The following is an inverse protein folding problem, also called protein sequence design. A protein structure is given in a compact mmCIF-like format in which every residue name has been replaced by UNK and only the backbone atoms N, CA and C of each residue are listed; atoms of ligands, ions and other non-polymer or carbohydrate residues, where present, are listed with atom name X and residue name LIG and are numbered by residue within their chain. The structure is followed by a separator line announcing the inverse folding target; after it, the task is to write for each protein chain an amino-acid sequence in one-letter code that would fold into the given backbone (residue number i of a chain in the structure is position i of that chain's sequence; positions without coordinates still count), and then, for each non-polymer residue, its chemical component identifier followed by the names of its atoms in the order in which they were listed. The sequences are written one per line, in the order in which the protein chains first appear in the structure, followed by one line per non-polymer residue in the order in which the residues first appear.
data_IF_244905901589
#
_entry.id   IF_244905901589
#
_cell.length_a   1.000
_cell.length_b   1.000
_cell.length_c   1.000
_cell.angle_alpha   90.00
_cell.angle_beta   90.00
_cell.angle_gamma   90.00
#
_symmetry.space_group_name_H-M   'P 1'
#
loop_
_entity.id
_entity.type
_entity.pdbx_description
1 polymer ?
#
# COMPACT_ATOMS: atom_id res chain seq x y z
N UNK A 1 -59.72 36.56 3.51
CA UNK A 1 -58.23 35.71 3.02
C UNK A 1 -58.43 34.26 3.61
N UNK A 2 -58.71 33.33 3.32
CA UNK A 2 -58.47 32.15 3.32
C UNK A 2 -57.42 31.36 4.02
N UNK A 3 -57.12 30.78 5.39
CA UNK A 3 -55.67 30.38 5.79
C UNK A 3 -55.87 29.00 5.44
N UNK A 4 -54.96 28.66 4.28
CA UNK A 4 -54.85 27.20 4.05
C UNK A 4 -53.86 26.34 5.16
N UNK A 5 -54.76 25.79 5.72
CA UNK A 5 -53.71 25.28 7.00
C UNK A 5 -52.66 23.72 6.14
N UNK A 6 -51.98 24.22 6.28
CA UNK A 6 -50.54 23.18 5.51
C UNK A 6 -51.21 21.53 7.04
N UNK A 7 -51.31 20.47 6.51
CA UNK A 7 -51.50 19.32 6.66
C UNK A 7 -49.97 18.95 6.99
N UNK A 8 -49.59 18.80 8.00
CA UNK A 8 -48.33 18.20 8.61
C UNK A 8 -48.65 16.79 8.61
N UNK A 9 -48.18 15.98 8.36
CA UNK A 9 -48.16 14.29 7.87
C UNK A 9 -47.31 14.11 9.35
N UNK A 10 -47.73 13.40 10.21
CA UNK A 10 -47.82 13.28 11.64
C UNK A 10 -46.56 11.45 11.31
N UNK A 11 -45.61 11.29 11.87
CA UNK A 11 -45.00 9.99 11.17
C UNK A 11 -46.07 8.96 12.57
N UNK A 12 -46.48 8.02 12.06
CA UNK A 12 -46.53 6.76 12.97
C UNK A 12 -45.92 5.88 13.59
N UNK A 13 -45.97 5.46 15.28
CA UNK A 13 -44.77 4.84 16.15
C UNK A 13 -44.66 3.58 15.20
N UNK A 14 -45.44 2.84 14.46
CA UNK A 14 -45.40 1.50 13.41
C UNK A 14 -44.68 1.77 12.83
N UNK A 15 -44.08 2.83 11.68
CA UNK A 15 -43.49 3.00 10.95
C UNK A 15 -41.95 3.34 11.32
N UNK A 16 -41.66 3.86 12.56
CA UNK A 16 -40.43 4.07 13.22
C UNK A 16 -40.21 2.83 13.53
N UNK A 17 -40.66 2.47 14.96
CA UNK A 17 -41.02 0.38 15.06
C UNK A 17 -40.04 -0.40 13.99
N UNK A 18 -40.64 -0.49 12.92
CA UNK A 18 -40.38 -1.28 11.17
C UNK A 18 -39.40 -0.96 10.79
N UNK A 19 -38.73 0.56 11.08
CA UNK A 19 -37.31 0.95 10.24
C UNK A 19 -36.32 0.89 11.39
N UNK A 20 -36.13 1.29 11.91
CA UNK A 20 -35.31 0.42 13.46
C UNK A 20 -35.50 -0.87 13.44
N UNK A 21 -35.92 -1.43 13.47
CA UNK A 21 -36.20 -3.31 13.71
C UNK A 21 -35.27 -3.53 12.15
N UNK A 22 -35.41 -2.91 10.53
CA UNK A 22 -34.80 -3.62 9.62
C UNK A 22 -33.24 -2.98 9.43
N UNK A 23 -33.15 -1.72 10.17
CA UNK A 23 -31.63 -0.87 10.39
C UNK A 23 -31.24 -2.30 11.69
N UNK A 24 -31.73 -2.75 12.83
CA UNK A 24 -31.02 -3.27 13.27
C UNK A 24 -30.61 -4.45 12.86
N UNK A 25 -31.66 -5.63 11.94
CA UNK A 25 -31.14 -6.34 11.36
C UNK A 25 -29.99 -6.46 10.52
N UNK A 26 -30.04 -5.18 9.27
CA UNK A 26 -29.08 -5.12 8.47
C UNK A 26 -27.60 -4.90 8.91
N UNK A 27 -27.53 -4.17 10.03
CA UNK A 27 -26.21 -3.69 11.23
C UNK A 27 -25.64 -4.62 11.45
N UNK A 28 -26.57 -5.79 12.05
CA UNK A 28 -26.10 -6.86 13.00
C UNK A 28 -25.39 -7.76 12.30
N UNK A 29 -25.68 -8.61 10.26
CA UNK A 29 -24.96 -8.62 9.57
C UNK A 29 -23.87 -7.93 9.08
N UNK A 30 -24.03 -6.32 8.51
CA UNK A 30 -23.41 -5.89 7.46
C UNK A 30 -22.50 -5.36 7.93
N UNK A 31 -21.98 -5.41 9.69
CA UNK A 31 -20.84 -4.98 9.63
C UNK A 31 -19.67 -5.33 10.48
N UNK A 32 -20.14 -6.51 10.48
CA UNK A 32 -19.04 -8.31 10.56
C UNK A 32 -18.45 -8.59 9.34
N UNK A 33 -19.56 -8.62 8.13
CA UNK A 33 -19.05 -8.12 6.48
C UNK A 33 -18.08 -7.63 6.60
N UNK A 34 -18.83 -6.32 6.49
CA UNK A 34 -18.29 -5.30 6.10
C UNK A 34 -16.10 -5.19 6.55
N UNK A 35 -16.38 -5.58 7.82
CA UNK A 35 -15.22 -5.31 8.36
C UNK A 35 -13.88 -6.60 7.49
N UNK A 36 -14.24 -7.79 7.25
CA UNK A 36 -14.23 -8.71 6.53
C UNK A 36 -13.59 -8.37 5.42
N UNK A 37 -14.34 -7.81 4.64
CA UNK A 37 -14.11 -7.29 2.76
C UNK A 37 -13.00 -6.03 3.13
N UNK A 38 -13.00 -5.12 3.88
CA UNK A 38 -11.69 -4.67 4.31
C UNK A 38 -10.52 -4.59 5.07
N UNK A 39 -10.56 -6.12 5.62
CA UNK A 39 -9.59 -6.59 5.58
C UNK A 39 -8.35 -7.23 4.29
N UNK A 40 -9.47 -7.70 3.50
CA UNK A 40 -9.04 -8.55 2.81
C UNK A 40 -8.72 -7.21 1.31
N UNK A 41 -9.02 -6.54 1.36
CA UNK A 41 -9.00 -5.17 0.45
C UNK A 41 -7.37 -4.80 0.84
N UNK A 42 -7.20 -4.55 1.87
CA UNK A 42 -5.63 -3.98 2.85
C UNK A 42 -4.80 -5.06 2.20
N UNK A 43 -5.26 -6.20 2.29
CA UNK A 43 -4.14 -7.11 2.01
C UNK A 43 -3.54 -7.55 0.71
N UNK A 44 -4.72 -7.14 0.13
CA UNK A 44 -4.60 -7.11 -1.43
C UNK A 44 -3.38 -5.74 -2.03
N UNK A 45 -4.38 -4.90 -1.38
CA UNK A 45 -3.55 -3.36 -1.41
C UNK A 45 -2.12 -3.70 -0.92
N UNK A 46 -1.87 -3.63 -0.16
CA UNK A 46 -0.08 -4.48 0.75
C UNK A 46 0.12 -5.84 -0.20
N UNK A 47 -0.06 -6.14 -0.88
CA UNK A 47 0.38 -7.22 -1.99
C UNK A 47 0.75 -6.68 -3.17
N UNK A 48 -0.21 -5.99 -3.65
CA UNK A 48 -0.32 -4.94 -5.16
C UNK A 48 1.01 -3.91 -4.87
N UNK A 49 0.95 -3.82 -3.68
CA UNK A 49 2.19 -2.68 -3.77
C UNK A 49 3.77 -3.39 -3.54
N UNK A 50 3.45 -4.50 -2.94
CA UNK A 50 5.23 -5.75 -2.75
C UNK A 50 5.56 -5.62 -3.93
N UNK A 51 4.42 -6.18 -4.79
CA UNK A 51 4.75 -6.84 -6.22
C UNK A 51 5.59 -5.48 -7.14
N UNK A 52 4.51 -4.66 -7.28
CA UNK A 52 4.90 -3.30 -7.98
C UNK A 52 5.91 -2.51 -7.86
N UNK A 53 6.83 -3.11 -6.59
CA UNK A 53 8.02 -2.32 -5.90
C UNK A 53 8.99 -3.60 -6.98
N UNK A 54 8.75 -4.50 -6.18
CA UNK A 54 9.26 -5.67 -7.29
C UNK A 54 10.05 -5.44 -8.38
N UNK A 55 8.94 -5.32 -9.08
CA UNK A 55 8.74 -5.11 -10.67
C UNK A 55 9.42 -4.24 -10.99
N UNK A 56 9.07 -2.77 -10.67
CA UNK A 56 9.62 -1.26 -10.68
C UNK A 56 11.01 -1.46 -10.56
N UNK A 57 11.96 -2.22 -9.69
CA UNK A 57 13.22 -2.46 -9.64
C UNK A 57 13.73 -3.39 -10.60
N UNK A 58 13.21 -4.64 -11.23
CA UNK A 58 14.01 -5.18 -12.28
C UNK A 58 13.50 -4.66 -13.39
N UNK A 59 12.47 -3.45 -13.82
CA UNK A 59 12.50 -2.58 -14.68
C UNK A 59 13.18 -1.49 -14.91
N UNK A 60 14.11 -0.89 -13.82
CA UNK A 60 15.04 -0.17 -13.57
C UNK A 60 16.51 -0.87 -13.85
N UNK A 61 16.27 -2.01 -13.11
CA UNK A 61 17.66 -2.51 -13.66
C UNK A 61 17.79 -3.31 -15.27
N UNK A 62 17.23 -3.39 -16.00
CA UNK A 62 16.86 -3.46 -17.33
C UNK A 62 16.92 -2.09 -18.26
N UNK A 63 16.34 -1.57 -17.92
CA UNK A 63 16.39 -0.20 -18.60
C UNK A 63 17.98 0.62 -18.11
N UNK A 64 18.72 -0.07 -17.09
CA UNK A 64 20.18 0.77 -17.24
C UNK A 64 21.16 -0.30 -17.98
N UNK A 65 20.65 -1.46 -18.02
CA UNK A 65 21.88 -2.35 -19.09
C UNK A 65 21.40 -2.24 -20.25
N UNK A 66 20.24 -1.27 -21.11
CA UNK A 66 20.35 -0.75 -22.32
C UNK A 66 20.57 1.07 -22.35
N UNK A 67 20.23 1.18 -21.47
CA UNK A 67 20.18 2.97 -21.04
C UNK A 67 21.15 3.57 -20.48
N UNK A 68 22.17 4.55 -20.98
CA UNK A 68 22.73 5.32 -19.90
C UNK A 68 22.17 6.34 -18.80
N UNK A 69 20.82 6.44 -18.86
CA UNK A 69 20.40 7.57 -17.63
C UNK A 69 18.78 6.45 -17.49
N UNK A 70 18.27 7.03 -16.72
CA UNK A 70 16.61 6.61 -16.11
C UNK A 70 16.09 7.66 -15.51
N UNK A 71 14.84 8.00 -16.04
CA UNK A 71 13.85 8.73 -15.43
C UNK A 71 13.21 8.65 -13.93
N UNK A 72 13.51 8.94 -13.04
CA UNK A 72 12.99 8.44 -11.54
C UNK A 72 12.29 9.92 -10.91
N UNK A 73 11.25 9.84 -10.08
CA UNK A 73 10.58 10.91 -9.21
C UNK A 73 11.41 11.33 -8.16
N UNK A 74 11.60 12.33 -7.77
CA UNK A 74 12.64 12.51 -6.11
C UNK A 74 11.26 12.59 -5.31
N UNK A 75 11.66 12.31 -3.79
CA UNK A 75 10.35 12.37 -2.72
C UNK A 75 9.33 13.35 -2.81
N UNK A 76 9.59 14.76 -3.84
CA UNK A 76 8.23 14.93 -4.12
C UNK A 76 7.36 14.88 -5.05
N UNK A 77 7.88 13.84 -5.98
CA UNK A 77 7.16 13.61 -6.92
C UNK A 77 7.61 14.27 -8.38
N UNK A 78 8.47 15.45 -8.36
CA UNK A 78 9.67 15.47 -9.61
C UNK A 78 10.23 14.54 -10.40
N UNK A 79 9.96 14.76 -11.32
CA UNK A 79 10.43 13.29 -12.38
C UNK A 79 12.63 14.15 -12.46
N UNK A 80 13.36 13.38 -12.23
CA UNK A 80 14.41 13.70 -12.52
C UNK A 80 15.50 12.80 -13.12
N UNK A 81 16.06 13.09 -13.98
CA UNK A 81 17.23 12.15 -14.88
C UNK A 81 18.06 11.74 -13.41
N UNK A 82 18.37 10.43 -13.54
CA UNK A 82 19.90 9.91 -13.38
C UNK A 82 20.63 9.11 -14.19
N UNK A 83 22.47 9.05 -14.04
CA UNK A 83 22.86 8.29 -14.85
C UNK A 83 22.59 6.62 -14.32
N UNK A 84 22.74 5.87 -14.91
CA UNK A 84 23.07 4.75 -14.76
C UNK A 84 24.61 3.88 -14.00
N UNK A 85 25.45 4.90 -14.44
CA UNK A 85 27.30 4.95 -13.68
C UNK A 85 27.20 4.99 -12.68
N UNK A 86 26.00 5.63 -11.76
CA UNK A 86 25.94 6.37 -10.65
C UNK A 86 26.14 4.53 -9.62
N UNK A 87 27.28 4.68 -8.50
CA UNK A 87 27.34 3.28 -7.55
C UNK A 87 26.23 3.31 -7.03
N UNK A 88 26.11 1.94 -7.26
CA UNK A 88 25.30 1.41 -6.12
C UNK A 88 24.49 1.56 -5.14
N UNK A 89 25.04 2.30 -4.16
CA UNK A 89 25.19 2.95 -3.10
C UNK A 89 23.78 4.15 -2.67
N UNK A 90 24.19 4.86 -3.99
CA UNK A 90 22.71 5.80 -4.48
C UNK A 90 22.04 5.28 -4.70
N UNK A 91 21.42 4.32 -5.70
CA UNK A 91 20.51 3.31 -6.14
C UNK A 91 19.38 3.20 -5.12
N UNK A 92 19.58 2.98 -3.59
CA UNK A 92 18.85 2.24 -2.58
C UNK A 92 18.27 3.81 -2.02
N UNK A 93 18.67 4.97 -2.15
CA UNK A 93 18.32 6.35 -2.25
C UNK A 93 16.85 6.64 -2.89
N UNK A 94 17.53 6.62 -4.80
CA UNK A 94 16.75 6.87 -5.54
C UNK A 94 15.67 6.24 -5.75
N UNK A 95 15.83 4.88 -5.61
CA UNK A 95 14.65 3.93 -5.62
C UNK A 95 14.07 4.24 -4.61
N UNK A 96 14.27 4.43 -2.59
CA UNK A 96 13.11 4.68 -2.46
C UNK A 96 12.75 5.98 -2.34
N UNK A 97 13.17 7.37 -2.96
CA UNK A 97 12.40 8.25 -2.97
C UNK A 97 11.72 8.75 -4.48
N UNK A 98 11.93 7.45 -5.15
CA UNK A 98 11.16 7.12 -6.63
C UNK A 98 9.36 6.84 -5.87
N UNK A 99 9.62 5.69 -4.76
CA UNK A 99 8.20 5.17 -4.29
C UNK A 99 7.50 6.39 -3.73
N UNK A 100 8.59 7.09 -2.83
CA UNK A 100 7.99 8.20 -1.79
C UNK A 100 7.02 9.03 -2.73
N UNK A 101 7.72 9.15 -4.14
CA UNK A 101 7.37 10.56 -4.61
C UNK A 101 6.16 10.33 -5.65
N UNK A 102 6.37 8.50 -5.85
CA UNK A 102 5.04 7.71 -6.57
C UNK A 102 3.49 7.52 -5.61
N UNK A 103 3.96 8.52 -4.31
CA UNK A 103 2.43 8.29 -3.43
C UNK A 103 2.44 6.87 -3.01
N UNK A 104 3.35 6.06 -3.12
CA UNK A 104 3.11 4.81 -2.28
C UNK A 104 2.62 5.08 -1.03
N UNK A 105 1.62 4.36 -0.59
CA UNK A 105 1.24 4.82 1.11
C UNK A 105 0.86 3.04 1.50
N UNK A 106 1.00 2.80 3.09
CA UNK A 106 0.86 2.02 3.92
C UNK A 106 -0.79 1.75 3.66
N UNK A 107 -0.97 0.63 2.90
CA UNK A 107 -2.64 0.35 2.86
C UNK A 107 -3.48 0.32 4.47
N UNK A 108 -2.80 -0.38 5.79
CA UNK A 108 -3.55 0.23 6.64
C UNK A 108 -3.38 1.30 7.82
N UNK A 109 -2.76 2.11 7.25
CA UNK A 109 -2.58 3.58 7.76
C UNK A 109 -2.32 4.51 6.28
N UNK A 110 -2.85 5.36 5.96
CA UNK A 110 -2.47 5.89 4.69
C UNK A 110 -1.53 7.46 4.60
N UNK A 111 -1.66 7.39 6.28
CA UNK A 111 -0.37 8.54 6.75
C UNK A 111 0.84 8.49 6.57
N UNK A 112 1.18 6.76 6.07
CA UNK A 112 2.66 6.39 6.55
C UNK A 112 3.03 6.44 4.89
N UNK A 113 4.03 6.83 4.19
CA UNK A 113 4.54 6.87 3.16
C UNK A 113 5.10 5.41 2.90
N UNK A 114 5.50 4.65 1.88
CA UNK A 114 6.31 3.69 1.67
C UNK A 114 7.21 4.04 0.66
N UNK A 115 8.37 2.82 0.57
CA UNK A 115 9.16 2.29 1.34
C UNK A 115 9.78 3.17 2.32
N UNK A 116 9.95 2.24 3.60
CA UNK A 116 10.56 2.66 4.73
C UNK A 116 12.21 2.05 4.26
N UNK A 117 13.53 2.53 4.44
CA UNK A 117 14.88 2.09 4.76
C UNK A 117 15.01 1.32 6.09
N UNK A 118 14.88 0.12 5.89
CA UNK A 118 15.48 -0.63 7.60
C UNK A 118 15.83 -1.62 6.56
N UNK A 119 16.61 -2.05 7.57
CA UNK A 119 17.38 -3.81 6.74
C UNK A 119 16.74 -4.57 7.59
N UNK A 120 15.89 -4.23 8.49
CA UNK A 120 15.20 -5.52 9.37
C UNK A 120 13.53 -5.92 8.85
N UNK A 121 13.22 -6.78 9.12
CA UNK A 121 12.06 -7.60 8.51
C UNK A 121 10.95 -6.45 9.15
N UNK A 122 9.65 -6.02 8.19
CA UNK A 122 8.83 -5.30 9.15
C UNK A 122 7.45 -5.86 9.84
N UNK A 123 6.92 -5.25 11.06
CA UNK A 123 6.65 -5.74 12.22
C UNK A 123 5.19 -5.35 12.05
N UNK A 124 5.05 -4.18 11.42
CA UNK A 124 3.52 -3.47 11.46
C UNK A 124 2.86 -3.84 9.95
N UNK A 125 1.42 -4.34 10.34
CA UNK A 125 0.92 -4.23 8.84
C UNK A 125 0.66 -3.42 7.75
N UNK A 126 1.14 -3.44 6.54
CA UNK A 126 1.18 -2.28 5.45
C UNK A 126 2.80 -2.44 5.03
N UNK A 127 3.25 -2.31 6.22
CA UNK A 127 4.68 -1.56 5.60
C UNK A 127 5.26 -2.64 4.77
N UNK A 128 6.12 -1.38 4.16
CA UNK A 128 7.49 -2.72 3.34
C UNK A 128 8.77 -1.51 3.79
N UNK A 129 9.76 -2.49 3.57
CA UNK A 129 11.03 -2.14 4.18
C UNK A 129 11.30 -2.45 3.06
N UNK A 130 12.78 -1.53 2.17
CA UNK A 130 13.56 -1.36 0.86
C UNK A 130 14.66 -1.29 1.77
N UNK A 131 15.69 -1.89 0.82
CA UNK A 131 17.05 -1.66 1.52
C UNK A 131 18.10 -2.22 0.44
N UNK A 132 19.38 -1.61 0.52
CA UNK A 132 20.09 -2.33 -0.22
C UNK A 132 21.27 -2.48 0.12
N UNK A 133 22.00 -4.08 0.37
CA UNK A 133 23.47 -3.69 0.48
C UNK A 133 24.74 -4.29 -0.67
N UNK A 134 25.45 -3.30 0.05
CA UNK A 134 26.52 -3.68 -1.19
C UNK A 134 27.86 -4.30 -0.45
N UNK A 135 27.28 -5.80 -1.43
CA UNK A 135 27.46 -6.96 -1.50
C UNK A 135 27.82 -7.22 -2.30
N UNK A 136 28.02 -8.75 -2.86
CA UNK A 136 27.96 -9.55 -3.96
C UNK A 136 26.93 -9.33 -4.85
N UNK A 137 26.57 -9.13 -5.99
CA UNK A 137 25.81 -8.96 -7.01
C UNK A 137 24.38 -7.89 -6.11
N UNK A 138 25.45 -7.07 -5.30
CA UNK A 138 24.63 -5.84 -4.88
C UNK A 138 23.00 -6.16 -5.26
N UNK A 139 22.67 -6.78 -4.13
CA UNK A 139 20.79 -7.09 -3.75
C UNK A 139 20.03 -5.76 -3.22
N UNK A 140 19.09 -5.56 -3.43
CA UNK A 140 17.81 -5.16 -2.94
C UNK A 140 16.82 -5.93 -2.54
N UNK A 141 16.76 -5.58 -1.46
CA UNK A 141 15.77 -6.33 0.07
C UNK A 141 14.53 -5.55 -0.49
N UNK A 142 13.48 -6.40 -1.08
CA UNK A 142 11.94 -5.68 -0.56
C UNK A 142 11.25 -6.58 0.56
N UNK A 143 10.86 -5.78 1.68
CA UNK A 143 10.19 -6.95 2.83
C UNK A 143 8.82 -6.15 2.61
N UNK A 144 7.45 -6.46 2.59
CA UNK A 144 6.36 -6.61 3.04
C UNK A 144 5.61 -7.03 3.92
N UNK A 145 4.69 -6.74 5.10
CA UNK A 145 4.08 -7.38 6.07
C UNK A 145 2.75 -6.51 5.46
N UNK A 146 1.78 -7.95 4.97
CA UNK A 146 0.69 -7.40 4.50
C UNK A 146 -0.06 -7.98 5.47
N UNK A 147 -0.29 -8.57 6.77
CA UNK A 147 -1.24 -8.29 8.12
C UNK A 147 -0.40 -8.98 8.84
N UNK A 148 -1.17 -9.00 10.00
CA UNK A 148 -0.28 -9.34 10.80
C UNK A 148 -1.30 -10.92 11.47
N UNK A 149 0.17 -11.80 12.33
CA UNK A 149 1.83 -11.56 12.48
C UNK A 149 2.06 -11.57 11.23
N UNK A 150 3.51 -10.84 11.21
CA UNK A 150 4.16 -10.64 10.51
C UNK A 150 4.96 -11.85 9.80
N UNK A 151 4.39 -13.41 9.02
CA UNK A 151 5.08 -14.89 9.28
C UNK A 151 5.05 -14.83 7.43
N UNK A 152 6.22 -15.28 7.61
CA UNK A 152 6.64 -16.50 6.11
C UNK A 152 6.40 -17.85 6.61
N UNK A 153 5.79 -18.26 7.45
CA UNK A 153 5.20 -19.85 7.99
C UNK A 153 3.59 -19.75 7.77
N UNK A 154 2.99 -18.44 7.64
CA UNK A 154 1.38 -18.68 7.77
C UNK A 154 1.16 -18.62 6.32
N UNK A 155 -0.63 -19.61 6.01
CA UNK A 155 -0.75 -19.80 4.56
C UNK A 155 -2.11 -18.70 4.38
N UNK A 156 -1.98 -18.16 3.40
CA UNK A 156 -0.95 -16.99 2.51
C UNK A 156 0.06 -16.69 3.44
N UNK A 157 1.55 -16.69 3.27
CA UNK A 157 1.88 -15.87 3.96
C UNK A 157 2.18 -14.40 4.00
N UNK A 158 1.98 -13.98 5.14
CA UNK A 158 1.50 -12.24 5.32
C UNK A 158 2.95 -11.38 5.71
N UNK A 159 4.58 -12.02 5.27
CA UNK A 159 5.36 -11.39 4.83
C UNK A 159 6.21 -11.73 3.92
N UNK A 160 5.73 -11.16 2.88
CA UNK A 160 6.50 -11.73 1.77
C UNK A 160 7.84 -10.49 1.27
N UNK A 161 8.97 -11.24 1.05
CA UNK A 161 9.96 -11.45 0.88
C UNK A 161 10.69 -12.00 -0.65
N UNK A 162 10.85 -10.54 -1.15
CA UNK A 162 11.75 -10.90 -2.54
C UNK A 162 13.15 -9.68 -2.39
N UNK A 163 14.35 -10.24 -3.27
CA UNK A 163 15.63 -10.24 -3.42
C UNK A 163 15.89 -9.55 -4.96
N UNK A 164 15.92 -8.44 -5.48
CA UNK A 164 16.34 -8.36 -6.99
C UNK A 164 17.97 -7.76 -7.11
N UNK A 165 18.41 -8.49 -7.57
CA UNK A 165 20.14 -8.46 -8.03
C UNK A 165 20.44 -7.12 -8.87
N UNK A 166 21.21 -6.36 -8.63
CA UNK A 166 21.63 -5.43 -9.91
C UNK A 166 22.99 -5.47 -10.10
N UNK A 167 22.84 -6.27 -11.31
CA UNK A 167 23.99 -6.09 -12.31
C UNK A 167 23.55 -5.97 -13.52
N UNK A 168 23.45 -4.32 -13.55
CA UNK A 168 23.67 -4.04 -15.12
C UNK A 168 24.48 -3.82 -16.22
#
# INVERSE_FOLDING_TARGET
MPQTALRIKAFTLIELLIVVAIIGILSGVGIPMYNGYMANAKLGCSTSNHKTMVNYTNHALLKCSTSSTMVLNDRQGKSVTRSCSQPFSQWDGYMRDHFVGSDFKNCHNSSEKLPIGKSSSPTEAGVTHYWADNIAKNPFYIQTCTALPCSTTTNPPTLLKDIVYWTP
#
